data_IF_719497197195
#
_entry.id   IF_719497197195
#
_cell.length_a   1.000
_cell.length_b   1.000
_cell.length_c   1.000
_cell.angle_alpha   90.00
_cell.angle_beta   90.00
_cell.angle_gamma   90.00
#
_symmetry.space_group_name_H-M   'P 1'
#
loop_
_entity.id
_entity.type
_entity.pdbx_description
1 polymer ?
#
# COMPACT_ATOMS: atom_id res chain seq x y z
N UNK A 1 -10.06 16.36 26.40
CA UNK A 1 -10.41 15.13 26.12
C UNK A 1 -9.77 14.01 26.13
N UNK A 2 -10.51 13.19 27.26
CA UNK A 2 -9.70 12.07 27.56
C UNK A 2 -9.54 10.73 27.41
N UNK A 3 -10.11 10.84 25.82
CA UNK A 3 -9.71 9.46 25.24
C UNK A 3 -8.72 9.24 24.58
N UNK A 4 -8.04 7.98 24.88
CA UNK A 4 -7.03 8.07 25.00
C UNK A 4 -6.36 6.88 23.36
N UNK A 5 -7.54 6.77 22.36
CA UNK A 5 -7.29 5.98 21.29
C UNK A 5 -6.47 6.78 20.65
N UNK A 6 -5.52 6.47 19.95
CA UNK A 6 -4.77 6.78 18.71
C UNK A 6 -5.90 7.43 17.44
N UNK A 7 -7.09 6.10 16.95
CA UNK A 7 -7.85 6.62 16.38
C UNK A 7 -9.13 6.62 16.91
N UNK A 8 -10.44 7.56 16.11
CA UNK A 8 -11.46 8.04 16.58
C UNK A 8 -12.10 7.36 15.17
N UNK A 9 -12.00 6.64 14.50
CA UNK A 9 -12.89 5.38 13.38
C UNK A 9 -13.87 4.98 14.76
N UNK A 10 -14.56 4.76 13.93
CA UNK A 10 -15.93 4.01 14.87
C UNK A 10 -15.70 2.48 14.21
N UNK A 11 -14.87 2.02 13.58
CA UNK A 11 -14.67 0.12 13.64
C UNK A 11 -13.07 0.38 13.50
N UNK A 12 -12.49 -0.48 14.51
CA UNK A 12 -11.56 -0.80 14.76
C UNK A 12 -10.50 -2.33 15.31
N UNK A 13 -10.21 -3.02 14.21
CA UNK A 13 -10.25 -4.49 14.68
C UNK A 13 -9.23 -4.63 13.62
N UNK A 14 -8.55 -5.77 14.37
CA UNK A 14 -7.22 -6.92 13.46
C UNK A 14 -8.22 -7.62 12.85
N UNK A 15 -7.55 -8.17 11.91
CA UNK A 15 -8.00 -9.67 11.25
C UNK A 15 -8.16 -11.14 12.05
N UNK A 16 -8.79 -11.36 12.91
CA UNK A 16 -8.68 -12.42 13.32
C UNK A 16 -7.48 -14.23 12.37
N UNK A 17 -6.26 -14.27 12.84
CA UNK A 17 -5.85 -15.14 12.25
C UNK A 17 -4.60 -14.18 11.15
N UNK A 18 -4.75 -12.87 11.18
CA UNK A 18 -3.94 -12.19 10.55
C UNK A 18 -4.17 -11.79 8.95
N UNK A 19 -3.66 -10.81 8.48
CA UNK A 19 -4.16 -10.35 7.25
C UNK A 19 -3.82 -11.56 6.01
N UNK A 20 -2.49 -12.23 5.99
CA UNK A 20 -2.50 -13.18 4.74
C UNK A 20 -4.02 -13.99 4.85
N UNK A 21 -4.34 -14.47 6.37
CA UNK A 21 -5.57 -15.20 5.74
C UNK A 21 -6.64 -14.29 5.51
N UNK A 22 -6.68 -13.34 5.76
CA UNK A 22 -7.18 -12.60 5.21
C UNK A 22 -7.60 -12.40 3.68
N UNK A 23 -6.52 -11.91 2.92
CA UNK A 23 -6.09 -12.09 1.78
C UNK A 23 -6.20 -13.29 0.49
N UNK A 24 -5.55 -14.30 1.67
CA UNK A 24 -5.87 -15.85 0.70
C UNK A 24 -7.76 -16.17 0.91
N UNK A 25 -8.28 -15.29 1.52
CA UNK A 25 -9.53 -15.98 1.12
C UNK A 25 -10.44 -15.01 0.27
N UNK A 26 -9.99 -13.80 0.11
CA UNK A 26 -10.44 -13.05 -0.88
C UNK A 26 -10.19 -13.21 -2.14
N UNK A 27 -8.42 -14.12 -2.56
CA UNK A 27 -8.32 -14.24 -3.78
C UNK A 27 -8.88 -15.82 -4.24
N UNK A 28 -9.47 -16.74 -3.39
CA UNK A 28 -9.26 -18.06 -2.97
C UNK A 28 -10.93 -18.20 -4.33
N UNK A 29 -10.75 -17.96 -5.14
CA UNK A 29 -12.07 -18.23 -6.35
C UNK A 29 -11.57 -18.77 -7.73
N UNK A 30 -12.37 -19.57 -8.05
CA UNK A 30 -11.94 -20.14 -9.48
C UNK A 30 -11.36 -19.83 -10.51
N UNK A 31 -12.36 -18.39 -10.39
CA UNK A 31 -11.92 -17.27 -11.27
C UNK A 31 -10.52 -16.78 -11.25
N UNK A 32 -10.23 -16.72 -10.15
CA UNK A 32 -8.66 -15.67 -9.59
C UNK A 32 -7.59 -16.77 -9.77
N UNK A 33 -6.68 -16.51 -10.75
CA UNK A 33 -5.00 -16.99 -10.91
C UNK A 33 -4.19 -15.58 -10.22
N UNK A 34 -3.42 -16.28 -9.29
CA UNK A 34 -1.94 -15.38 -8.39
C UNK A 34 -0.76 -16.07 -9.23
N UNK A 35 0.11 -15.10 -9.67
CA UNK A 35 1.47 -15.39 -9.91
C UNK A 35 1.76 -14.31 -9.00
N UNK A 36 2.91 -15.72 -7.87
CA UNK A 36 3.55 -14.31 -7.50
C UNK A 36 5.59 -14.42 -7.83
N UNK A 37 5.88 -13.69 -7.29
CA UNK A 37 7.31 -12.92 -7.83
C UNK A 37 7.33 -12.68 -9.45
N UNK A 38 6.70 -12.32 -9.83
CA UNK A 38 6.53 -11.93 -11.17
C UNK A 38 6.02 -10.86 -11.39
N UNK A 39 7.11 -9.86 -12.21
CA UNK A 39 6.83 -8.17 -12.69
C UNK A 39 6.38 -8.38 -13.90
N UNK A 40 5.07 -7.48 -13.57
CA UNK A 40 4.37 -7.26 -15.00
C UNK A 40 4.94 -6.81 -16.57
N UNK A 41 5.82 -6.31 -16.26
CA UNK A 41 6.41 -5.71 -17.32
C UNK A 41 8.16 -6.88 -17.68
N UNK A 42 7.72 -7.45 -16.78
CA UNK A 42 9.08 -9.01 -17.64
C UNK A 42 7.84 -9.84 -18.15
N UNK A 43 6.93 -9.96 -18.13
CA UNK A 43 5.74 -10.89 -18.54
C UNK A 43 4.76 -10.33 -19.66
N UNK A 44 4.36 -9.17 -19.60
CA UNK A 44 3.16 -8.39 -19.98
C UNK A 44 3.32 -9.46 -21.49
N UNK A 45 4.02 -9.39 -22.27
CA UNK A 45 3.75 -10.14 -23.69
C UNK A 45 3.48 -11.99 -23.58
N UNK A 46 3.74 -12.61 -22.53
CA UNK A 46 3.20 -13.93 -22.54
C UNK A 46 1.86 -13.85 -21.90
N UNK A 47 1.11 -13.04 -21.28
CA UNK A 47 0.27 -12.76 -20.64
C UNK A 47 -0.96 -13.36 -21.36
N UNK A 48 -0.32 -13.12 -22.89
CA UNK A 48 -1.81 -13.17 -24.20
C UNK A 48 -2.83 -12.10 -23.91
N UNK A 49 -3.82 -11.79 -24.28
CA UNK A 49 -4.99 -10.57 -24.73
C UNK A 49 -6.06 -10.70 -23.26
N UNK A 50 -6.04 -9.78 -22.88
CA UNK A 50 -6.80 -9.48 -21.77
C UNK A 50 -7.94 -8.35 -22.25
N UNK A 51 -8.66 -7.86 -21.42
CA UNK A 51 -9.73 -6.66 -22.09
C UNK A 51 -9.26 -5.56 -20.93
N UNK A 52 -9.22 -5.75 -20.03
CA UNK A 52 -8.87 -4.47 -18.97
C UNK A 52 -7.50 -4.88 -17.92
N UNK A 53 -6.42 -4.37 -17.83
CA UNK A 53 -5.67 -4.03 -16.83
C UNK A 53 -6.08 -2.94 -15.93
N UNK A 54 -5.81 -3.52 -14.12
CA UNK A 54 -5.85 -2.73 -13.65
C UNK A 54 -4.77 -2.82 -12.85
N UNK A 55 -3.95 -1.74 -12.51
CA UNK A 55 -2.69 -1.32 -12.31
C UNK A 55 -2.58 -0.30 -10.74
N UNK A 56 -1.58 -1.28 -10.08
CA UNK A 56 -1.95 -0.66 -8.72
C UNK A 56 -0.13 -0.04 -8.15
N UNK A 57 0.78 -0.35 -9.25
CA UNK A 57 1.93 0.06 -8.65
C UNK A 57 2.12 1.55 -8.90
N UNK A 58 3.58 1.88 -9.12
CA UNK A 58 4.09 3.31 -8.82
C UNK A 58 4.01 3.68 -10.38
N UNK A 59 2.58 4.89 -10.66
CA UNK A 59 1.84 5.45 -12.08
C UNK A 59 3.83 5.99 -12.88
N UNK A 60 4.56 6.37 -12.05
CA UNK A 60 5.87 6.75 -13.11
C UNK A 60 6.31 5.94 -13.55
N UNK A 61 6.77 4.44 -12.73
CA UNK A 61 7.02 3.11 -13.78
C UNK A 61 6.37 2.61 -14.44
N UNK A 62 4.98 3.14 -14.36
CA UNK A 62 4.19 2.70 -15.87
C UNK A 62 4.70 3.08 -17.09
N UNK A 63 4.94 4.54 -16.74
CA UNK A 63 5.14 5.26 -18.23
C UNK A 63 6.84 5.40 -18.53
N UNK A 64 7.48 4.31 -17.42
CA UNK A 64 9.06 4.55 -17.64
C UNK A 64 10.23 4.66 -19.00
N UNK A 65 8.90 3.96 -20.16
CA UNK A 65 9.49 4.05 -21.31
C UNK A 65 8.58 5.01 -22.11
N UNK A 66 8.07 6.51 -21.50
CA UNK A 66 7.49 7.59 -22.50
C UNK A 66 8.41 8.58 -22.26
N UNK A 67 9.06 8.59 -23.28
CA UNK A 67 10.16 9.91 -23.56
C UNK A 67 10.21 11.45 -23.34
N UNK A 68 8.49 11.70 -23.07
CA UNK A 68 8.13 12.67 -22.58
C UNK A 68 7.62 12.66 -21.39
N UNK A 69 7.80 11.77 -20.36
CA UNK A 69 7.58 11.82 -18.80
C UNK A 69 8.74 11.19 -18.27
N UNK A 70 9.78 11.99 -18.00
CA UNK A 70 11.08 11.52 -17.39
C UNK A 70 10.96 12.23 -16.27
N UNK A 71 10.42 12.75 -15.63
CA UNK A 71 10.53 12.84 -13.87
C UNK A 71 9.75 12.19 -13.00
N UNK A 72 11.02 11.24 -12.33
CA UNK A 72 10.13 10.57 -11.16
C UNK A 72 9.53 11.18 -9.94
N UNK A 73 8.40 10.53 -9.50
CA UNK A 73 7.85 10.98 -8.41
C UNK A 73 8.65 10.58 -7.15
N UNK A 74 8.96 11.54 -6.29
CA UNK A 74 9.29 11.27 -5.00
C UNK A 74 8.69 10.09 -3.72
N UNK A 75 9.42 9.06 -3.74
CA UNK A 75 8.46 8.32 -2.52
C UNK A 75 9.57 8.16 -1.38
N UNK A 76 9.12 8.27 0.10
CA UNK A 76 9.92 7.39 1.31
C UNK A 76 9.82 6.40 1.33
N UNK A 77 10.61 5.52 1.25
CA UNK A 77 10.83 4.53 2.00
C UNK A 77 10.74 3.82 3.23
N UNK A 78 10.79 2.92 3.69
CA UNK A 78 11.39 2.40 5.02
C UNK A 78 12.57 1.44 5.13
N UNK A 79 13.41 1.50 6.32
CA UNK A 79 14.09 0.28 6.33
C UNK A 79 13.64 -0.85 7.90
N UNK A 80 13.04 -1.39 7.88
CA UNK A 80 12.49 -2.28 8.92
C UNK A 80 13.78 -3.32 9.79
N UNK A 81 14.21 -2.76 10.70
CA UNK A 81 15.44 -3.87 11.61
C UNK A 81 14.02 -4.41 12.62
N UNK A 82 14.80 -5.68 12.76
CA UNK A 82 14.01 -6.90 13.12
C UNK A 82 15.08 -7.40 14.59
N UNK A 83 14.24 -7.44 15.69
CA UNK A 83 15.48 -7.43 16.69
C UNK A 83 14.37 -8.50 17.79
N UNK A 84 15.24 -9.95 18.10
CA UNK A 84 14.58 -10.94 19.21
C UNK A 84 15.14 -10.76 20.53
N UNK A 85 14.11 -10.56 21.70
CA UNK A 85 14.44 -10.73 22.68
C UNK A 85 14.41 -11.59 23.61
N UNK A 86 14.61 -12.06 24.68
CA UNK A 86 14.72 -12.85 25.60
C UNK A 86 14.04 -12.09 26.83
N UNK A 87 13.20 -11.63 26.34
CA UNK A 87 12.05 -10.69 27.92
C UNK A 87 10.66 -10.80 27.11
N UNK A 88 9.49 -10.78 28.04
CA UNK A 88 8.43 -10.97 28.13
C UNK A 88 7.68 -9.54 27.03
N UNK A 89 7.73 -8.27 27.68
CA UNK A 89 7.16 -7.25 27.25
C UNK A 89 9.04 -6.58 26.49
N UNK A 90 8.92 -6.15 25.42
CA UNK A 90 10.31 -4.76 25.68
C UNK A 90 9.86 -3.22 25.79
N UNK A 91 8.34 -2.67 25.70
CA UNK A 91 7.85 -1.91 25.87
C UNK A 91 6.16 -2.12 26.25
N UNK A 92 5.86 -0.43 26.70
CA UNK A 92 4.62 -0.39 27.50
C UNK A 92 3.66 -1.09 26.48
N UNK A 93 3.21 -0.46 25.18
CA UNK A 93 2.75 -0.82 24.26
C UNK A 93 3.03 -1.01 22.86
N UNK A 94 2.28 -1.28 21.80
CA UNK A 94 2.37 -2.18 20.86
C UNK A 94 3.09 -0.92 19.54
N UNK A 95 3.04 0.40 20.01
CA UNK A 95 3.81 0.99 19.04
C UNK A 95 4.32 2.41 20.08
N UNK A 96 5.66 2.72 19.87
CA UNK A 96 6.19 3.93 20.60
C UNK A 96 6.98 4.72 19.67
N UNK A 97 6.65 6.21 19.90
CA UNK A 97 6.92 7.08 18.81
C UNK A 97 8.08 7.90 19.67
N UNK A 98 9.43 8.01 18.63
CA UNK A 98 10.79 8.53 18.75
C UNK A 98 10.99 9.94 18.39
N UNK A 99 10.43 11.02 18.68
CA UNK A 99 9.87 12.09 17.77
C UNK A 99 11.65 13.31 17.76
N UNK A 100 12.25 12.73 18.98
CA UNK A 100 13.71 13.54 19.36
C UNK A 100 14.70 13.21 17.85
N UNK A 101 15.97 13.55 18.33
CA UNK A 101 16.88 13.78 17.73
C UNK A 101 17.77 12.25 18.22
N UNK A 102 17.59 12.23 19.43
CA UNK A 102 18.14 11.37 20.20
C UNK A 102 18.60 9.58 19.49
N UNK A 103 17.92 9.53 18.36
CA UNK A 103 17.61 7.92 17.89
C UNK A 103 17.51 8.17 16.10
N UNK A 104 18.04 7.10 15.77
CA UNK A 104 17.61 7.22 13.78
C UNK A 104 16.54 6.51 13.46
N UNK A 105 15.59 6.21 14.49
CA UNK A 105 14.36 5.68 14.10
C UNK A 105 13.13 6.26 14.66
N UNK A 106 12.56 6.05 13.83
CA UNK A 106 11.31 6.98 14.02
C UNK A 106 10.15 6.43 15.32
N UNK A 107 10.02 5.05 15.35
CA UNK A 107 8.99 4.16 16.15
C UNK A 107 9.92 2.64 16.22
N UNK A 108 9.13 2.25 17.45
CA UNK A 108 9.43 0.74 17.27
C UNK A 108 8.13 0.51 17.53
N UNK A 109 7.76 -1.02 16.81
CA UNK A 109 6.61 -1.86 16.91
C UNK A 109 6.94 -3.25 17.78
N UNK A 110 6.16 -3.47 18.55
CA UNK A 110 5.95 -4.56 19.13
C UNK A 110 4.86 -5.58 18.80
N UNK A 111 5.08 -6.60 17.95
CA UNK A 111 3.57 -6.82 17.34
C UNK A 111 2.78 -8.07 18.51
N UNK A 112 3.83 -8.28 19.38
CA UNK A 112 3.30 -8.95 20.80
C UNK A 112 1.63 -8.38 21.45
N UNK A 113 1.63 -7.09 21.38
CA UNK A 113 0.51 -6.58 22.07
C UNK A 113 -0.92 -6.69 20.76
N UNK A 114 -0.60 -6.60 19.78
CA UNK A 114 -1.60 -6.41 18.82
C UNK A 114 -2.26 -8.07 19.04
N UNK A 115 -2.08 -8.97 19.24
CA UNK A 115 -2.54 -10.29 19.54
C UNK A 115 -2.80 -10.79 20.87
N UNK A 116 -2.21 -10.19 21.43
CA UNK A 116 -1.98 -10.49 23.25
C UNK A 116 -1.00 -12.04 23.45
N UNK A 117 -0.40 -12.13 22.37
CA UNK A 117 0.40 -13.26 22.52
C UNK A 117 0.98 -14.01 23.42
N UNK A 118 1.23 -14.93 24.18
CA UNK A 118 1.99 -15.34 24.70
C UNK A 118 3.15 -16.02 25.17
N UNK A 119 4.00 -15.75 25.42
CA UNK A 119 5.33 -15.78 25.22
C UNK A 119 6.64 -15.29 26.04
N UNK A 120 7.53 -16.12 26.13
CA UNK A 120 9.00 -15.46 27.27
C UNK A 120 9.81 -15.10 26.18
N UNK A 121 9.71 -14.81 25.24
CA UNK A 121 10.38 -13.96 24.30
C UNK A 121 9.04 -12.95 23.49
N UNK A 122 9.84 -11.79 22.84
CA UNK A 122 9.16 -10.97 22.24
C UNK A 122 10.48 -10.60 20.72
N UNK A 123 9.49 -9.87 19.72
CA UNK A 123 10.12 -9.41 18.74
C UNK A 123 9.61 -8.01 18.23
N UNK A 124 10.59 -7.26 18.81
CA UNK A 124 10.19 -5.65 17.81
C UNK A 124 10.89 -5.58 16.44
N UNK A 125 10.13 -3.93 15.89
CA UNK A 125 10.88 -3.71 14.46
C UNK A 125 11.12 -1.96 14.67
N UNK A 126 12.13 -2.04 14.64
CA UNK A 126 12.50 -0.46 14.68
C UNK A 126 12.51 -0.19 13.28
N UNK A 127 11.69 1.18 13.06
CA UNK A 127 11.21 1.84 11.40
C UNK A 127 12.47 2.77 11.24
N UNK A 128 13.45 2.73 10.21
CA UNK A 128 14.06 4.24 9.45
C UNK A 128 13.52 4.53 8.65
N UNK A 129 13.39 5.64 8.38
CA UNK A 129 13.28 6.77 7.25
C UNK A 129 13.83 6.60 6.29
N UNK A 130 14.05 6.40 4.90
CA UNK A 130 14.82 6.04 3.87
C UNK A 130 14.65 6.59 2.64
N UNK A 131 15.36 7.22 2.02
CA UNK A 131 15.16 7.73 0.31
C UNK A 131 14.82 7.19 -0.28
N UNK A 132 15.24 5.88 -0.46
CA UNK A 132 16.02 5.02 -1.30
C UNK A 132 15.02 3.82 -0.96
N UNK A 133 14.61 2.38 -1.72
CA UNK A 133 14.35 1.33 -1.78
C UNK A 133 12.34 1.12 -2.11
N UNK A 134 11.69 0.70 -1.36
CA UNK A 134 10.56 0.44 -1.66
C UNK A 134 9.68 1.10 -1.39
N UNK A 135 8.68 1.70 -2.57
CA UNK A 135 7.84 3.09 -2.59
C UNK A 135 6.55 2.91 -1.38
N UNK A 136 6.65 3.11 -0.53
CA UNK A 136 5.64 3.31 0.91
C UNK A 136 5.02 4.47 0.94
N UNK A 137 5.43 5.63 0.88
CA UNK A 137 4.69 6.77 0.89
C UNK A 137 4.44 7.78 -0.24
N UNK A 138 4.24 8.32 -0.76
CA UNK A 138 3.97 9.60 -1.84
C UNK A 138 4.50 10.74 -1.14
N UNK A 139 5.23 11.71 -1.69
CA UNK A 139 5.89 12.93 -0.81
C UNK A 139 5.23 14.05 -1.44
N UNK A 140 3.67 14.58 -0.38
CA UNK A 140 2.89 15.77 -0.51
C UNK A 140 3.80 17.31 -1.01
N UNK A 141 4.53 17.36 -1.94
CA UNK A 141 5.10 18.50 -2.06
C UNK A 141 4.55 18.93 -3.90
N UNK A 142 4.61 20.54 -3.56
CA UNK A 142 4.49 20.84 -4.94
C UNK A 142 5.12 20.35 -6.23
N UNK A 143 6.58 20.32 -6.09
CA UNK A 143 6.91 19.48 -7.51
C UNK A 143 6.15 18.31 -7.91
N UNK A 144 6.20 17.23 -6.91
CA UNK A 144 5.58 16.37 -7.18
C UNK A 144 3.87 15.91 -7.41
N UNK A 145 3.26 17.17 -7.23
CA UNK A 145 1.94 17.41 -7.54
C UNK A 145 1.77 17.51 -8.93
N UNK A 146 2.31 18.29 -9.79
CA UNK A 146 3.28 18.96 -10.90
C UNK A 146 3.39 17.80 -11.97
N UNK A 147 3.92 16.85 -11.35
CA UNK A 147 4.59 15.81 -12.32
C UNK A 147 3.57 14.44 -12.18
N UNK A 148 3.19 14.43 -10.70
CA UNK A 148 1.81 13.55 -11.32
C UNK A 148 0.82 13.75 -11.71
N UNK A 149 -0.06 15.54 -11.91
CA UNK A 149 -0.62 15.61 -13.30
C UNK A 149 -0.21 15.29 -14.31
N UNK A 150 1.40 15.46 -14.97
CA UNK A 150 1.39 14.62 -16.25
C UNK A 150 0.97 13.43 -16.61
N UNK A 151 1.84 12.68 -15.59
CA UNK A 151 1.49 10.77 -15.46
C UNK A 151 0.05 10.97 -15.78
N UNK A 152 -1.27 11.56 -14.88
CA UNK A 152 -2.40 11.13 -14.68
C UNK A 152 -2.92 11.61 -16.25
N UNK A 153 -2.70 12.85 -17.14
CA UNK A 153 -2.86 13.09 -18.06
C UNK A 153 -2.91 11.96 -19.19
N UNK A 154 -1.73 11.44 -19.12
CA UNK A 154 -1.38 10.39 -19.89
C UNK A 154 -1.90 8.90 -19.58
N UNK A 155 -2.79 9.09 -18.30
CA UNK A 155 -3.52 7.75 -18.05
C UNK A 155 -4.63 7.57 -18.11
N UNK A 156 -5.63 9.26 -18.49
CA UNK A 156 -6.71 9.07 -18.49
C UNK A 156 -6.89 9.47 -19.82
N UNK A 157 -5.80 8.84 -20.90
CA UNK A 157 -6.06 8.68 -22.12
C UNK A 157 -6.38 6.88 -22.70
N UNK A 158 -6.03 5.97 -21.70
CA UNK A 158 -6.01 5.07 -21.73
C UNK A 158 -7.76 4.65 -21.42
N UNK A 159 -7.88 3.71 -22.31
CA UNK A 159 -9.46 2.96 -22.57
C UNK A 159 -9.56 1.92 -21.35
N UNK A 160 -8.51 0.92 -21.58
CA UNK A 160 -8.58 -0.43 -20.67
C UNK A 160 -7.88 -0.53 -19.91
N UNK A 161 -6.78 0.49 -19.41
CA UNK A 161 -5.88 0.56 -18.29
C UNK A 161 -6.35 1.44 -17.11
N UNK A 162 -6.60 0.79 -15.62
CA UNK A 162 -7.13 1.79 -14.79
C UNK A 162 -5.87 1.66 -13.57
N UNK A 163 -5.67 2.64 -13.04
CA UNK A 163 -4.77 3.28 -12.50
C UNK A 163 -5.62 3.75 -10.59
N UNK A 164 -5.33 2.85 -9.82
CA UNK A 164 -5.98 2.11 -8.59
C UNK A 164 -5.33 1.91 -7.73
N UNK A 165 -5.29 2.52 -6.37
CA UNK A 165 -4.53 2.54 -5.25
C UNK A 165 -3.55 3.21 -4.84
N UNK A 166 -2.58 3.74 -3.51
CA UNK A 166 -2.00 3.94 -3.34
C UNK A 166 -1.04 5.15 -4.00
N UNK A 167 -0.16 4.17 -4.85
CA UNK A 167 0.84 4.46 -5.67
C UNK A 167 0.51 4.41 -6.93
N UNK A 168 -0.48 4.01 -7.58
CA UNK A 168 -0.85 4.20 -9.13
C UNK A 168 -1.81 5.51 -9.31
N UNK A 169 -2.38 5.88 -7.76
CA UNK A 169 -2.80 7.40 -7.42
C UNK A 169 -2.55 8.36 -6.94
N UNK A 170 -0.88 8.17 -6.45
CA UNK A 170 -0.25 8.91 -5.90
C UNK A 170 -0.63 10.07 -4.63
N UNK A 171 -1.41 8.93 -4.22
CA UNK A 171 -2.76 9.57 -2.89
C UNK A 171 -1.70 8.31 -1.37
N UNK A 172 -2.02 9.56 -0.50
CA UNK A 172 -1.82 8.56 1.06
C UNK A 172 -2.99 8.15 1.18
N UNK A 173 -3.47 6.83 1.23
CA UNK A 173 -4.40 5.76 1.75
C UNK A 173 -4.19 4.87 3.17
N UNK A 174 -5.38 5.16 4.00
CA UNK A 174 -5.64 3.98 5.03
C UNK A 174 -5.93 2.56 4.07
N UNK A 175 -5.90 1.60 4.67
CA UNK A 175 -6.53 0.45 4.29
C UNK A 175 -7.74 0.54 3.89
N UNK A 176 -8.82 1.23 4.76
CA UNK A 176 -10.05 0.94 4.46
C UNK A 176 -10.41 2.44 3.13
N UNK A 177 -9.41 3.40 3.45
CA UNK A 177 -9.41 3.94 1.80
C UNK A 177 -9.30 3.55 0.91
N UNK A 178 -7.60 2.47 0.26
CA UNK A 178 -8.01 1.62 -0.51
C UNK A 178 -9.11 0.73 -0.77
N UNK A 179 -9.37 0.15 0.27
CA UNK A 179 -10.49 -0.60 -0.59
C UNK A 179 -11.61 -0.11 -0.77
N UNK A 180 -11.94 1.48 -0.63
CA UNK A 180 -12.65 1.90 -0.84
C UNK A 180 -13.18 2.47 -2.12
N UNK A 181 -11.79 2.67 -2.65
CA UNK A 181 -11.06 2.93 -3.53
C UNK A 181 -10.75 2.05 -5.07
N UNK A 182 -10.69 0.87 -4.76
CA UNK A 182 -11.31 -0.14 -5.47
C UNK A 182 -12.68 -0.57 -5.83
N UNK A 183 -13.77 -0.43 -4.72
CA UNK A 183 -14.59 -0.15 -4.77
C UNK A 183 -15.42 -0.02 -5.65
N UNK A 184 -15.13 1.39 -5.45
CA UNK A 184 -15.92 2.70 -5.95
C UNK A 184 -15.92 2.87 -7.30
N UNK A 185 -14.17 2.34 -8.04
CA UNK A 185 -13.94 1.77 -9.33
C UNK A 185 -14.67 0.80 -9.67
N UNK A 186 -14.65 -0.22 -8.82
CA UNK A 186 -15.61 -1.34 -9.66
C UNK A 186 -16.79 -1.23 -9.75
N UNK A 187 -17.47 -0.47 -9.09
CA UNK A 187 -19.00 0.06 -8.99
C UNK A 187 -19.27 1.28 -10.56
N UNK A 188 -18.22 1.86 -10.82
CA UNK A 188 -18.14 2.63 -12.10
C UNK A 188 -18.05 1.64 -12.91
N UNK A 189 -16.96 0.75 -13.40
CA UNK A 189 -17.54 0.01 -14.59
C UNK A 189 -18.75 -0.68 -14.57
N UNK A 190 -18.90 -1.23 -13.51
CA UNK A 190 -20.13 -1.82 -13.77
C UNK A 190 -21.05 -1.12 -14.58
N UNK A 191 -21.78 0.10 -13.76
CA UNK A 191 -22.59 0.79 -14.41
C UNK A 191 -22.00 1.21 -15.97
N UNK A 192 -21.56 1.30 -16.51
CA UNK A 192 -20.65 1.75 -18.03
C UNK A 192 -20.89 0.31 -18.57
N UNK A 193 -20.43 -0.52 -17.96
CA UNK A 193 -20.44 -1.82 -18.96
C UNK A 193 -22.38 -2.01 -19.37
N UNK A 194 -23.31 -1.79 -18.14
CA UNK A 194 -24.61 -1.47 -18.33
C UNK A 194 -25.19 -1.07 -19.17
N UNK A 195 -24.41 0.14 -19.32
CA UNK A 195 -25.42 1.39 -20.34
C UNK A 195 -24.91 0.43 -21.29
N UNK A 196 -23.83 -0.39 -21.97
CA UNK A 196 -23.31 -0.59 -23.46
C UNK A 196 -24.19 -1.18 -23.76
N UNK A 197 -25.09 -2.44 -22.94
CA UNK A 197 -25.66 -3.39 -23.20
C UNK A 197 -27.34 -3.85 -23.17
N UNK A 198 -27.79 -2.13 -23.10
CA UNK A 198 -29.35 -1.71 -23.17
C UNK A 198 -29.44 -0.57 -23.99
#
# INVERSE_FOLDING_TARGET
NYDDRYFSDKHQALPKGGYTKLFEKILDHPNITVLLNTDYFEVSDQLGEYEKLFYTGPIDRFFEFNERLTEKLEYRSINFVTEHLDQEYYQENSVVNYPGNDVDFTRIVEYKHFGNQQSATTSIVKEYTIDEGEPYYPVPNEKNQEIYKLYKTEADKLTDVYFVGRLANYKYFNMDQAFRNALDLFQELERKDTKRVG
#
